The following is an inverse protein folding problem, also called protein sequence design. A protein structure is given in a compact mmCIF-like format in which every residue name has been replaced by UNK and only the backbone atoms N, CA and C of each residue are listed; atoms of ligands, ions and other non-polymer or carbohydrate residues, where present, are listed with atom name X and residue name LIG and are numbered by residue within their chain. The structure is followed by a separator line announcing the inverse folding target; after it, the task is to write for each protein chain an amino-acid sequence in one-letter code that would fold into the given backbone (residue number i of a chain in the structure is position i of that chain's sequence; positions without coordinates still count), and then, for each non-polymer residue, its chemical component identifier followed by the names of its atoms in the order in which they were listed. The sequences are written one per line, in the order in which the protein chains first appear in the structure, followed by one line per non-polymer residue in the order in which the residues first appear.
data_IF_988830140315
#
_entry.id   IF_988830140315
#
_cell.length_a   1.000
_cell.length_b   1.000
_cell.length_c   1.000
_cell.angle_alpha   90.00
_cell.angle_beta   90.00
_cell.angle_gamma   90.00
#
_symmetry.space_group_name_H-M   'P 1'
#
loop_
_entity.id
_entity.type
_entity.pdbx_description
1 polymer ?
#
# COMPACT_ATOMS: atom_id res chain seq x y z
N UNK A 1 -39.93 -45.18 26.84
CA UNK A 1 -39.26 -43.64 26.88
C UNK A 1 -37.87 -43.87 25.96
N UNK A 2 -37.15 -44.79 26.29
CA UNK A 2 -36.16 -44.74 26.38
C UNK A 2 -35.13 -44.88 24.63
N UNK A 3 -35.73 -45.23 24.16
CA UNK A 3 -35.87 -46.03 22.90
C UNK A 3 -35.64 -44.06 22.20
N UNK A 4 -36.61 -43.55 22.07
CA UNK A 4 -36.80 -42.18 21.84
C UNK A 4 -34.85 -41.11 21.68
N UNK A 5 -35.28 -40.94 22.73
CA UNK A 5 -33.76 -40.41 23.18
C UNK A 5 -32.31 -40.84 22.66
N UNK A 6 -32.24 -42.35 22.84
CA UNK A 6 -30.97 -42.81 21.86
C UNK A 6 -31.16 -42.49 20.11
N UNK A 7 -32.48 -42.71 19.48
CA UNK A 7 -32.62 -41.96 18.15
C UNK A 7 -32.04 -41.08 18.04
N UNK A 8 -32.56 -39.76 18.97
CA UNK A 8 -32.19 -38.79 18.90
C UNK A 8 -30.84 -38.20 18.99
N UNK A 9 -30.09 -39.05 19.57
CA UNK A 9 -28.70 -38.83 20.48
C UNK A 9 -27.73 -39.26 19.17
N UNK A 10 -27.98 -40.54 18.67
CA UNK A 10 -27.79 -41.17 17.39
C UNK A 10 -27.96 -40.08 15.99
N UNK A 11 -29.20 -39.61 15.98
CA UNK A 11 -29.28 -38.56 14.89
C UNK A 11 -27.90 -37.80 14.93
N UNK A 12 -28.07 -36.69 16.02
CA UNK A 12 -27.06 -36.05 16.63
C UNK A 12 -25.90 -36.13 15.59
N UNK A 13 -25.55 -37.22 16.35
CA UNK A 13 -24.02 -37.81 16.18
C UNK A 13 -23.56 -38.15 14.72
N UNK A 14 -24.40 -38.97 13.97
CA UNK A 14 -24.59 -38.81 12.45
C UNK A 14 -24.46 -37.41 11.61
N UNK A 15 -25.55 -36.21 12.18
CA UNK A 15 -25.76 -35.28 11.82
C UNK A 15 -23.97 -34.39 11.94
N UNK A 16 -23.51 -34.23 13.01
CA UNK A 16 -22.02 -33.80 13.43
C UNK A 16 -21.43 -34.37 12.98
N UNK A 17 -21.01 -35.81 12.50
CA UNK A 17 -20.22 -36.28 11.84
C UNK A 17 -20.02 -36.15 10.12
N UNK A 18 -21.22 -35.73 9.66
CA UNK A 18 -21.37 -35.47 8.33
C UNK A 18 -20.64 -34.05 7.81
N UNK A 19 -20.76 -33.41 8.78
CA UNK A 19 -20.44 -31.74 8.80
C UNK A 19 -19.12 -31.46 8.80
N UNK A 20 -18.29 -32.49 9.57
CA UNK A 20 -17.21 -32.08 10.10
C UNK A 20 -16.04 -31.70 9.56
N UNK A 21 -16.10 -32.72 8.17
CA UNK A 21 -15.25 -32.24 7.43
C UNK A 21 -15.23 -30.75 5.96
N UNK A 22 -16.86 -30.99 6.15
CA UNK A 22 -16.93 -29.57 5.27
C UNK A 22 -16.29 -28.77 6.13
N UNK A 23 -16.97 -28.61 7.39
CA UNK A 23 -16.64 -27.49 8.08
C UNK A 23 -15.34 -27.32 8.38
N UNK A 24 -14.26 -28.25 8.56
CA UNK A 24 -12.81 -28.05 8.72
C UNK A 24 -12.27 -27.74 7.25
N UNK A 25 -12.78 -28.04 6.35
CA UNK A 25 -12.30 -27.62 5.06
C UNK A 25 -12.55 -25.70 4.95
N UNK A 26 -13.79 -25.32 5.19
CA UNK A 26 -14.17 -24.27 4.91
C UNK A 26 -13.39 -23.21 6.07
N UNK A 27 -13.10 -23.72 7.34
CA UNK A 27 -12.65 -22.67 8.42
C UNK A 27 -11.29 -23.30 7.46
N UNK A 28 -10.07 -24.16 7.19
CA UNK A 28 -9.10 -24.09 6.51
C UNK A 28 -9.05 -22.78 5.41
N UNK A 29 -10.01 -22.87 4.66
CA UNK A 29 -10.02 -21.74 3.55
C UNK A 29 -10.28 -20.20 4.54
N UNK A 30 -10.81 -20.23 5.15
CA UNK A 30 -10.94 -18.80 5.72
C UNK A 30 -10.25 -18.39 6.37
N UNK A 31 -9.15 -19.46 7.09
CA UNK A 31 -8.05 -19.00 7.79
C UNK A 31 -6.72 -18.38 7.12
N UNK A 32 -6.96 -19.05 6.02
CA UNK A 32 -5.62 -18.85 4.68
C UNK A 32 -5.98 -17.64 3.93
N UNK A 33 -7.12 -16.97 3.97
CA UNK A 33 -7.66 -15.61 3.98
C UNK A 33 -7.16 -14.83 4.67
N UNK A 34 -7.66 -14.93 6.19
CA UNK A 34 -7.39 -14.05 6.67
C UNK A 34 -5.84 -14.00 6.63
N UNK A 35 -4.81 -14.93 6.16
CA UNK A 35 -3.49 -15.23 6.60
C UNK A 35 -2.88 -13.98 5.15
N UNK A 36 -3.44 -14.48 4.23
CA UNK A 36 -3.37 -13.32 3.18
C UNK A 36 -3.53 -12.60 3.65
N UNK A 37 -4.71 -11.50 4.32
CA UNK A 37 -5.20 -10.10 4.52
C UNK A 37 -3.90 -9.72 5.33
N UNK A 38 -3.56 -10.59 6.11
CA UNK A 38 -2.58 -9.98 7.00
C UNK A 38 -1.12 -9.79 6.67
N UNK A 39 -0.84 -10.20 5.80
CA UNK A 39 0.18 -10.25 4.88
C UNK A 39 -0.01 -9.00 4.06
N UNK A 40 -0.98 -8.77 3.29
CA UNK A 40 -0.89 -7.64 2.12
C UNK A 40 -0.95 -6.62 3.00
N UNK A 41 -1.43 -6.46 3.93
CA UNK A 41 -2.04 -5.04 5.14
C UNK A 41 -0.52 -4.91 5.52
N UNK A 42 0.20 -5.62 5.99
CA UNK A 42 1.62 -5.65 6.29
C UNK A 42 2.31 -5.16 4.96
N UNK A 43 2.51 -4.99 3.74
CA UNK A 43 3.17 -4.91 2.58
C UNK A 43 3.00 -3.72 2.80
N UNK A 44 1.18 -3.27 2.82
CA UNK A 44 0.70 -1.84 2.53
C UNK A 44 1.47 -0.88 4.00
N UNK A 45 1.61 -1.33 4.73
CA UNK A 45 2.03 -0.55 5.50
C UNK A 45 3.62 -0.12 5.49
N UNK A 46 4.51 -1.27 5.17
CA UNK A 46 5.65 -1.18 4.65
C UNK A 46 5.83 -0.06 3.54
N UNK A 47 5.48 0.04 2.49
CA UNK A 47 5.23 0.78 1.89
C UNK A 47 4.84 2.19 2.34
N UNK A 48 3.44 2.34 2.86
CA UNK A 48 3.38 3.94 3.78
C UNK A 48 4.73 4.26 4.77
N UNK A 49 5.31 3.45 5.71
CA UNK A 49 6.11 3.65 6.24
C UNK A 49 7.74 4.10 5.50
N UNK A 50 7.76 4.09 4.25
CA UNK A 50 8.28 4.57 3.22
C UNK A 50 8.10 5.90 2.15
N UNK A 51 7.12 6.35 3.38
CA UNK A 51 6.58 7.54 2.10
C UNK A 51 6.88 8.92 2.95
N UNK A 52 6.87 9.98 2.83
CA UNK A 52 6.62 11.20 3.63
C UNK A 52 7.87 11.37 4.66
N UNK A 53 9.34 11.38 4.33
CA UNK A 53 10.36 11.14 4.53
C UNK A 53 11.46 11.84 4.43
N UNK A 54 11.06 13.16 3.40
CA UNK A 54 11.49 14.20 2.53
C UNK A 54 12.70 13.70 1.86
N UNK A 55 12.29 12.51 1.20
CA UNK A 55 13.59 11.80 0.55
C UNK A 55 12.96 12.08 -1.12
N UNK A 56 12.10 12.88 -1.29
CA UNK A 56 11.71 13.16 -2.65
C UNK A 56 11.20 11.85 -3.27
N UNK A 57 9.79 10.82 -2.35
CA UNK A 57 9.27 9.80 -3.36
C UNK A 57 8.05 10.84 -3.34
N UNK A 58 7.32 10.17 -4.79
CA UNK A 58 6.49 11.07 -5.33
C UNK A 58 5.18 10.38 -4.12
N UNK A 59 4.94 10.31 -2.99
CA UNK A 59 4.12 10.13 -1.80
C UNK A 59 2.40 10.04 -2.07
N UNK A 60 2.08 10.94 -3.06
CA UNK A 60 0.48 11.12 -3.83
C UNK A 60 0.92 9.89 -4.64
N UNK A 61 1.37 9.99 -5.82
CA UNK A 61 1.22 9.19 -6.83
C UNK A 61 1.59 7.69 -6.40
N UNK A 62 1.87 7.48 -4.97
CA UNK A 62 2.30 6.00 -4.75
C UNK A 62 1.50 5.49 -3.90
N UNK A 63 0.48 6.36 -3.52
CA UNK A 63 -0.72 6.37 -2.47
C UNK A 63 -2.32 5.84 -3.32
N UNK A 64 -1.91 6.65 -4.34
CA UNK A 64 -3.20 6.56 -5.13
C UNK A 64 -3.33 5.18 -6.40
N UNK A 65 -2.03 4.38 -6.14
CA UNK A 65 -1.54 3.61 -6.67
C UNK A 65 -2.33 2.53 -5.54
N UNK A 66 -2.43 2.73 -4.20
CA UNK A 66 -2.52 1.36 -3.14
C UNK A 66 -4.04 1.80 -3.03
N UNK A 67 -4.73 3.01 -3.30
CA UNK A 67 -6.09 3.49 -3.27
C UNK A 67 -7.28 2.24 -3.64
N UNK A 68 -6.74 1.11 -4.68
CA UNK A 68 -7.75 -0.03 -4.92
C UNK A 68 -7.88 -1.34 -4.41
N UNK A 69 -6.60 -1.53 -3.77
CA UNK A 69 -6.45 -2.68 -2.44
C UNK A 69 -7.72 -2.43 -1.27
N UNK A 70 -7.85 -0.77 -1.03
CA UNK A 70 -8.64 -0.59 0.41
C UNK A 70 -10.06 -1.63 0.22
N UNK A 71 -10.69 -1.32 -1.50
CA UNK A 71 -12.04 -2.14 -1.57
C UNK A 71 -12.15 -3.39 -1.69
N UNK A 72 -11.16 -4.08 -1.41
CA UNK A 72 -11.20 -5.84 -1.64
C UNK A 72 -10.96 -6.05 -0.21
N UNK A 73 -10.29 -4.96 0.74
CA UNK A 73 -10.10 -5.30 2.34
C UNK A 73 -11.86 -5.75 2.84
N UNK A 74 -12.91 -4.17 2.14
CA UNK A 74 -14.54 -4.37 2.79
C UNK A 74 -15.07 -5.80 2.34
N UNK A 75 -14.71 -6.01 1.14
CA UNK A 75 -15.58 -7.54 0.25
C UNK A 75 -14.95 -8.59 0.90
N UNK A 76 -13.56 -8.80 1.97
CA UNK A 76 -13.59 -9.35 3.07
C UNK A 76 -14.48 -9.36 4.18
N UNK A 77 -14.34 -8.16 4.61
CA UNK A 77 -15.40 -8.55 6.28
C UNK A 77 -16.57 -8.97 5.56
N UNK A 78 -17.23 -8.62 4.72
CA UNK A 78 -18.27 -8.96 4.56
C UNK A 78 -18.78 -10.82 4.14
N UNK A 79 -17.60 -11.43 3.43
CA UNK A 79 -17.69 -12.34 2.95
C UNK A 79 -16.91 -13.39 4.54
N UNK A 80 -16.43 -13.03 4.79
CA UNK A 80 -15.97 -13.14 6.85
C UNK A 80 -17.22 -13.33 7.29
N UNK A 81 -18.31 -12.34 7.71
CA UNK A 81 -19.30 -12.71 8.47
C UNK A 81 -20.45 -13.65 7.36
N UNK A 82 -20.41 -13.53 6.54
CA UNK A 82 -21.43 -14.51 6.00
C UNK A 82 -21.14 -15.90 5.78
N UNK A 83 -19.41 -16.09 5.98
CA UNK A 83 -19.46 -17.20 6.60
C UNK A 83 -19.10 -17.78 7.51
N UNK A 84 -19.28 -16.84 8.96
CA UNK A 84 -19.26 -17.39 10.36
C UNK A 84 -20.69 -17.41 10.64
N UNK A 85 -21.62 -16.54 10.12
CA UNK A 85 -23.47 -17.00 9.90
C UNK A 85 -23.24 -18.97 9.39
N UNK A 86 -23.01 -19.00 8.14
CA UNK A 86 -22.97 -20.18 7.22
C UNK A 86 -22.75 -21.43 8.64
N UNK A 87 -21.36 -20.76 8.77
CA UNK A 87 -20.93 -21.90 9.37
C UNK A 87 -21.47 -22.23 10.83
N UNK A 88 -22.12 -21.31 11.90
CA UNK A 88 -22.97 -21.44 12.94
C UNK A 88 -23.82 -22.15 12.33
N UNK A 89 -24.92 -22.08 11.61
CA UNK A 89 -26.02 -22.45 11.28
C UNK A 89 -26.15 -23.93 10.79
N UNK A 90 -25.07 -24.07 9.61
CA UNK A 90 -24.48 -25.67 9.20
C UNK A 90 -24.62 -26.35 10.48
N UNK A 91 -23.51 -26.40 11.74
CA UNK A 91 -23.22 -26.69 12.93
C UNK A 91 -24.89 -26.70 13.66
N UNK A 92 -25.41 -25.84 14.02
CA UNK A 92 -26.98 -25.83 14.19
C UNK A 92 -28.04 -26.75 13.64
N UNK A 93 -27.93 -26.75 12.87
CA UNK A 93 -28.53 -27.77 11.81
C UNK A 93 -28.71 -29.47 11.94
N UNK A 94 -26.42 -29.41 11.75
CA UNK A 94 -26.58 -30.59 12.16
C UNK A 94 -26.86 -31.40 13.51
N UNK A 95 -26.74 -30.81 14.55
CA UNK A 95 -27.36 -31.37 15.57
C UNK A 95 -28.99 -31.95 15.70
N UNK A 96 -29.86 -31.38 14.78
CA UNK A 96 -30.82 -32.42 14.45
C UNK A 96 -31.02 -33.08 13.61
N UNK A 97 -29.71 -33.27 12.77
CA UNK A 97 -29.51 -34.86 11.84
C UNK A 97 -29.46 -34.05 10.14
N UNK A 98 -28.42 -35.10 9.89
CA UNK A 98 -27.94 -34.67 8.04
C UNK A 98 -28.93 -33.53 7.34
N UNK A 99 -30.21 -34.14 7.41
CA UNK A 99 -31.39 -33.82 6.23
C UNK A 99 -31.17 -32.33 6.83
N UNK A 100 -31.30 -32.17 7.49
CA UNK A 100 -31.35 -30.33 8.14
C UNK A 100 -30.18 -29.70 7.81
N UNK A 101 -28.85 -30.51 7.71
CA UNK A 101 -27.73 -29.65 7.79
C UNK A 101 -27.80 -29.55 5.80
N UNK A 102 -28.15 -30.05 5.30
CA UNK A 102 -28.27 -30.31 3.57
C UNK A 102 -28.12 -28.76 2.71
N UNK A 103 -29.14 -28.06 2.91
CA UNK A 103 -29.13 -26.95 2.91
C UNK A 103 -27.74 -25.86 3.24
N UNK A 104 -27.32 -25.93 3.92
CA UNK A 104 -26.43 -25.03 4.92
C UNK A 104 -24.67 -25.72 4.36
N UNK A 105 -24.74 -26.72 4.19
CA UNK A 105 -23.99 -27.86 3.91
C UNK A 105 -23.82 -26.75 2.13
N UNK A 106 -24.46 -26.93 1.08
CA UNK A 106 -24.89 -26.24 0.06
C UNK A 106 -24.02 -24.71 0.20
N UNK A 107 -24.95 -23.75 1.11
CA UNK A 107 -24.32 -22.57 1.37
C UNK A 107 -22.98 -22.39 1.90
N UNK A 108 -22.40 -23.66 2.44
CA UNK A 108 -21.04 -23.48 2.91
C UNK A 108 -20.08 -24.28 1.52
N UNK A 109 -20.24 -24.63 0.64
CA UNK A 109 -19.84 -24.83 -0.40
C UNK A 109 -19.69 -23.65 -0.99
N UNK A 110 -20.88 -23.13 -1.23
CA UNK A 110 -20.39 -21.72 -2.07
C UNK A 110 -19.68 -20.51 -1.17
N UNK A 111 -19.74 -20.28 -0.04
CA UNK A 111 -18.78 -19.47 0.64
C UNK A 111 -17.43 -19.98 0.86
N UNK A 112 -16.78 -20.99 0.63
CA UNK A 112 -15.93 -21.75 -0.06
C UNK A 112 -14.55 -21.14 -1.30
N UNK A 113 -15.97 -21.05 -1.83
CA UNK A 113 -15.60 -20.56 -3.55
C UNK A 113 -15.42 -19.39 -3.67
N UNK A 114 -16.54 -18.82 -2.67
CA UNK A 114 -16.13 -17.03 -2.31
C UNK A 114 -15.05 -16.93 -2.05
N UNK A 115 -14.58 -17.48 -0.85
CA UNK A 115 -13.23 -17.29 -0.42
C UNK A 115 -12.10 -17.23 -1.03
N UNK A 116 -12.10 -18.65 -1.93
CA UNK A 116 -11.31 -19.11 -3.22
C UNK A 116 -11.33 -17.97 -4.16
N UNK A 117 -12.26 -17.53 -4.62
CA UNK A 117 -11.77 -16.34 -5.57
C UNK A 117 -11.38 -15.64 -4.72
N UNK A 118 -11.83 -14.67 -3.90
CA UNK A 118 -11.23 -13.63 -2.90
C UNK A 118 -9.87 -13.49 -2.66
N UNK A 119 -9.57 -15.17 -2.34
CA UNK A 119 -7.98 -15.42 -2.34
C UNK A 119 -6.75 -15.24 -3.32
N UNK A 120 -7.70 -15.25 -4.47
CA UNK A 120 -6.88 -14.92 -5.58
C UNK A 120 -6.24 -13.61 -6.01
N UNK A 121 -7.76 -12.74 -5.76
CA UNK A 121 -7.48 -11.46 -5.50
C UNK A 121 -6.30 -11.14 -4.66
N UNK A 122 -6.41 -11.37 -3.74
CA UNK A 122 -5.94 -10.73 -2.42
C UNK A 122 -4.30 -11.16 -3.12
N UNK A 123 -3.92 -12.49 -3.59
CA UNK A 123 -2.84 -12.74 -4.00
C UNK A 123 -2.30 -11.53 -4.95
N UNK A 124 -2.76 -11.56 -5.93
CA UNK A 124 -2.51 -10.47 -6.89
C UNK A 124 -2.25 -9.27 -6.22
N UNK A 125 -2.90 -8.57 -5.10
CA UNK A 125 -2.98 -7.60 -4.76
C UNK A 125 -1.27 -7.28 -3.92
N UNK A 126 -0.95 -8.56 -3.07
CA UNK A 126 0.14 -8.95 -2.70
C UNK A 126 1.73 -9.20 -3.63
N UNK A 127 1.40 -9.54 -4.54
CA UNK A 127 2.23 -9.04 -6.03
C UNK A 127 2.76 -8.21 -5.83
N UNK A 128 1.84 -7.56 -6.33
CA UNK A 128 1.73 -5.97 -6.55
C UNK A 128 2.05 -4.93 -5.64
N UNK A 129 1.79 -4.70 -4.90
CA UNK A 129 2.66 -4.09 -3.30
C UNK A 129 4.00 -4.61 -3.14
N UNK A 130 4.39 -5.85 -3.36
CA UNK A 130 5.80 -6.27 -3.25
C UNK A 130 6.41 -5.67 -4.37
N UNK A 131 5.82 -5.47 -5.22
CA UNK A 131 6.79 -5.03 -6.81
C UNK A 131 6.46 -3.17 -6.49
N UNK A 132 5.69 -2.69 -5.97
CA UNK A 132 5.41 -1.70 -5.35
C UNK A 132 6.39 -1.32 -4.61
N UNK A 133 6.26 -1.57 -3.20
CA UNK A 133 7.66 -1.62 -2.80
C UNK A 133 9.27 -1.41 -3.33
N UNK A 134 9.24 -2.47 -3.44
CA UNK A 134 10.55 -3.01 -4.21
C UNK A 134 10.80 -1.70 -5.07
N UNK A 135 9.93 -1.43 -6.00
CA UNK A 135 10.24 -0.04 -7.39
C UNK A 135 10.84 1.15 -6.25
N UNK A 136 9.58 1.60 -5.14
CA UNK A 136 9.90 2.73 -4.61
C UNK A 136 11.51 2.86 -3.85
N UNK A 137 11.76 1.25 -3.43
CA UNK A 137 13.08 1.75 -2.71
C UNK A 137 13.96 1.67 -3.48
N UNK A 138 14.24 1.06 -4.85
CA UNK A 138 15.18 1.46 -5.63
C UNK A 138 15.00 3.11 -5.98
N UNK A 139 13.69 3.48 -6.86
CA UNK A 139 13.51 4.78 -6.49
C UNK A 139 14.03 5.82 -5.61
N UNK A 140 13.83 5.51 -4.20
CA UNK A 140 14.65 6.32 -3.36
C UNK A 140 15.97 6.01 -3.45
N UNK A 141 16.62 4.60 -3.50
CA UNK A 141 18.15 4.85 -3.89
C UNK A 141 18.74 5.85 -4.95
N UNK A 142 18.06 5.54 -5.68
CA UNK A 142 18.27 6.20 -7.25
C UNK A 142 18.01 8.06 -7.09
N UNK A 143 17.39 8.41 -5.98
CA UNK A 143 17.08 9.99 -5.80
C UNK A 143 17.61 10.89 -4.73
N UNK A 144 18.65 9.46 -3.87
CA UNK A 144 19.35 10.10 -3.13
C UNK A 144 20.98 10.81 -3.80
N UNK A 145 21.56 10.50 -4.10
CA UNK A 145 22.74 11.25 -4.92
C UNK A 145 21.85 12.54 -5.76
N UNK A 146 21.28 12.37 -6.26
CA UNK A 146 20.69 13.69 -6.84
C UNK A 146 20.29 14.51 -6.11
N UNK A 147 19.74 14.20 -4.94
CA UNK A 147 18.67 15.37 -3.87
C UNK A 147 20.59 15.71 -2.99
N UNK A 148 21.19 14.61 -2.79
CA UNK A 148 22.66 15.70 -2.35
C UNK A 148 23.49 16.02 -3.10
N UNK A 149 23.63 16.19 -4.33
CA UNK A 149 23.93 17.12 -5.46
C UNK A 149 23.29 18.35 -5.68
N UNK A 150 21.67 18.45 -5.48
CA UNK A 150 20.90 19.68 -5.73
C UNK A 150 21.18 20.45 -4.30
N UNK A 151 21.33 20.26 -3.13
CA UNK A 151 21.31 20.69 -2.14
C UNK A 151 23.06 21.44 -1.62
N UNK A 152 23.78 20.34 -2.14
CA UNK A 152 24.95 21.06 -2.58
C UNK A 152 25.51 22.09 -3.53
N UNK A 153 24.73 21.75 -4.70
CA UNK A 153 24.37 23.25 -5.43
C UNK A 153 23.99 24.52 -4.77
N UNK A 154 23.09 24.55 -4.36
CA UNK A 154 22.04 25.33 -3.66
C UNK A 154 23.03 26.02 -2.63
N UNK A 155 23.86 25.02 -1.56
CA UNK A 155 24.35 25.87 -0.71
C UNK A 155 25.76 26.36 -1.37
N UNK A 156 25.93 25.84 -2.03
CA UNK A 156 27.31 26.75 -2.75
C UNK A 156 26.79 27.95 -3.27
N UNK A 157 25.98 28.13 -4.15
CA UNK A 157 24.87 29.37 -4.80
C UNK A 157 24.63 30.16 -3.70
N UNK A 158 24.53 30.14 -2.44
CA UNK A 158 24.32 30.59 -1.22
C UNK A 158 25.30 31.14 -0.65
N UNK A 159 26.28 30.50 -0.62
CA UNK A 159 28.04 30.38 -0.15
C UNK A 159 28.00 31.89 -0.74
N UNK A 160 28.18 31.70 -2.39
CA UNK A 160 28.71 32.42 -3.68
C UNK A 160 27.79 34.21 -3.33
N UNK A 161 26.46 34.02 -3.09
CA UNK A 161 25.88 35.10 -3.01
C UNK A 161 26.08 36.07 -1.76
N UNK A 162 26.34 35.25 -0.88
CA UNK A 162 27.13 35.76 0.78
C UNK A 162 28.01 36.35 0.11
N UNK A 163 28.98 36.12 -0.19
CA UNK A 163 30.49 36.92 -0.54
C UNK A 163 30.12 37.80 -1.76
N UNK A 164 29.14 38.12 -2.50
CA UNK A 164 28.75 39.12 -3.57
C UNK A 164 27.38 40.04 -3.05
N UNK A 165 27.58 39.90 -1.43
CA UNK A 165 27.05 41.04 -0.84
C UNK A 165 27.11 42.72 -0.96
N UNK A 166 25.62 42.84 -1.90
CA UNK A 166 26.32 44.73 -1.95
C UNK A 166 26.58 44.83 -3.67
N UNK A 167 26.86 43.51 -4.28
CA UNK A 167 26.62 43.72 -5.79
C UNK A 167 25.64 44.42 -6.39
N UNK A 168 25.36 44.93 -7.82
CA UNK A 168 24.25 45.08 -9.00
C UNK A 168 23.57 43.91 -9.05
N UNK A 169 22.31 43.95 -8.52
CA UNK A 169 21.57 42.85 -9.22
C UNK A 169 21.54 41.17 -7.67
N UNK A 170 22.28 41.61 -6.51
CA UNK A 170 22.07 41.08 -5.80
C UNK A 170 20.50 40.65 -5.24
N UNK A 171 19.72 41.80 -4.94
CA UNK A 171 18.50 40.57 -4.08
C UNK A 171 17.83 40.21 -5.56
N UNK A 172 18.09 40.14 -6.68
CA UNK A 172 17.20 39.42 -7.84
C UNK A 172 18.13 37.95 -7.58
N UNK A 173 19.25 38.00 -7.33
CA UNK A 173 20.11 36.58 -7.28
C UNK A 173 19.18 36.24 -5.85
N UNK A 174 19.43 36.57 -4.75
CA UNK A 174 18.69 36.09 -3.06
C UNK A 174 17.25 35.72 -3.81
N UNK A 175 16.47 36.51 -4.61
CA UNK A 175 15.15 36.22 -4.49
C UNK A 175 14.64 34.65 -5.37
N UNK A 176 15.83 34.62 -6.51
CA UNK A 176 16.25 33.53 -7.50
C UNK A 176 16.24 32.40 -6.71
N UNK A 177 17.11 32.32 -5.70
CA UNK A 177 17.70 31.24 -5.03
C UNK A 177 17.03 30.74 -4.03
N UNK A 178 16.15 31.96 -3.08
CA UNK A 178 14.95 31.67 -2.40
C UNK A 178 13.80 30.79 -3.06
N UNK A 179 13.71 31.31 -4.17
CA UNK A 179 12.49 30.56 -4.93
C UNK A 179 13.03 28.79 -5.39
N UNK A 180 14.45 29.20 -5.63
CA UNK A 180 15.00 27.43 -6.09
C UNK A 180 14.90 26.78 -5.02
N UNK A 181 15.20 27.11 -3.10
CA UNK A 181 15.16 26.66 -1.97
C UNK A 181 13.94 25.98 -1.85
N UNK A 182 12.76 26.93 -1.88
CA UNK A 182 11.06 26.61 -2.35
C UNK A 182 11.21 25.19 -2.48
N UNK A 183 11.22 25.24 -4.18
CA UNK A 183 10.92 24.26 -5.09
C UNK A 183 11.67 22.83 -4.66
N UNK A 184 13.27 23.12 -4.04
CA UNK A 184 13.71 21.74 -3.58
C UNK A 184 13.36 21.20 -2.25
N UNK A 185 12.37 22.19 -1.10
CA UNK A 185 11.89 21.80 -0.15
C UNK A 185 10.41 21.07 -0.85
N UNK A 186 9.70 21.72 -1.98
CA UNK A 186 8.81 20.50 -2.20
C UNK A 186 9.16 19.19 -3.11
N UNK A 187 10.03 19.27 -3.89
CA UNK A 187 10.78 18.08 -4.46
C UNK A 187 10.95 17.06 -3.03
N UNK A 188 12.01 17.64 -2.43
CA UNK A 188 12.33 17.03 -0.96
C UNK A 188 10.58 16.16 -0.45
N UNK A 189 9.89 16.60 -0.41
CA UNK A 189 8.45 16.51 0.32
C UNK A 189 7.80 16.14 -0.69
N UNK A 190 7.98 15.26 -1.52
CA UNK A 190 7.55 14.30 -2.16
C UNK A 190 6.24 14.76 -2.98
N UNK A 191 5.93 16.15 -3.25
CA UNK A 191 4.43 17.04 -3.67
C UNK A 191 4.48 17.04 -5.27
N UNK A 192 5.55 16.80 -5.77
CA UNK A 192 5.87 16.92 -7.30
C UNK A 192 5.05 15.16 -7.74
N UNK A 193 4.31 15.81 -8.83
CA UNK A 193 3.41 14.48 -9.46
C UNK A 193 4.02 13.86 -11.17
N UNK A 194 4.53 13.06 -11.18
CA UNK A 194 5.85 12.37 -12.35
C UNK A 194 4.51 11.93 -13.05
N UNK A 195 4.82 12.37 -14.14
CA UNK A 195 4.39 12.24 -15.73
C UNK A 195 5.08 11.01 -16.53
N UNK A 196 4.68 10.62 -17.65
CA UNK A 196 5.26 9.92 -18.53
C UNK A 196 6.37 10.76 -19.50
N UNK A 197 6.44 11.60 -19.34
CA UNK A 197 7.49 12.74 -19.97
C UNK A 197 8.39 13.53 -18.85
N UNK A 198 8.23 13.61 -17.67
CA UNK A 198 8.95 14.25 -16.75
C UNK A 198 9.39 13.20 -15.52
N UNK A 199 10.32 12.97 -15.35
CA UNK A 199 10.29 11.88 -14.24
C UNK A 199 10.73 12.95 -12.93
N UNK A 200 10.27 12.88 -11.70
CA UNK A 200 11.13 13.29 -10.20
C UNK A 200 12.76 13.58 -10.58
N UNK A 201 13.30 12.39 -10.91
CA UNK A 201 14.90 12.87 -11.41
C UNK A 201 14.78 13.53 -12.24
N UNK A 202 14.12 14.09 -12.84
CA UNK A 202 14.46 15.21 -13.97
C UNK A 202 14.31 16.56 -13.67
N UNK A 203 13.38 16.69 -12.42
CA UNK A 203 12.87 17.77 -11.95
C UNK A 203 14.09 18.37 -10.95
N UNK A 204 15.11 17.17 -10.10
CA UNK A 204 16.34 17.63 -9.41
C UNK A 204 17.64 17.94 -10.15
N UNK A 205 17.78 17.37 -11.73
CA UNK A 205 18.40 18.00 -12.64
C UNK A 205 18.36 19.20 -12.81
N UNK A 206 17.16 19.46 -13.46
CA UNK A 206 16.76 20.66 -13.96
C UNK A 206 16.98 21.78 -12.51
N UNK A 207 16.56 21.17 -11.63
CA UNK A 207 16.70 22.42 -10.29
C UNK A 207 18.78 22.97 -10.35
N UNK A 208 19.31 21.72 -10.20
CA UNK A 208 21.01 21.61 -10.38
C UNK A 208 21.43 22.84 -11.57
N UNK A 209 20.74 22.52 -12.43
CA UNK A 209 21.14 23.26 -14.14
C UNK A 209 21.26 24.33 -13.91
N UNK A 210 19.35 24.80 -13.29
CA UNK A 210 19.11 26.39 -12.80
C UNK A 210 20.51 27.22 -11.65
N UNK A 211 20.45 26.09 -10.70
CA UNK A 211 21.27 26.62 -9.88
C UNK A 211 22.86 27.39 -10.51
N UNK A 212 22.72 26.17 -11.04
CA UNK A 212 24.24 26.35 -11.97
C UNK A 212 24.26 27.40 -12.82
N UNK A 213 23.61 28.03 -13.77
CA UNK A 213 22.92 29.00 -14.47
C UNK A 213 22.80 30.18 -13.50
N UNK A 214 22.63 30.63 -12.13
CA UNK A 214 22.41 31.39 -11.50
C UNK A 214 23.82 31.50 -10.84
N UNK A 215 24.68 30.39 -10.51
CA UNK A 215 25.79 30.94 -10.27
C UNK A 215 26.48 31.63 -11.25
N UNK A 216 26.33 31.18 -12.46
CA UNK A 216 27.37 31.35 -14.12
C UNK A 216 26.60 33.09 -14.12
N UNK A 217 26.05 33.36 -13.37
CA UNK A 217 25.13 34.97 -13.70
C UNK A 217 26.26 35.57 -12.83
N UNK A 218 26.00 34.96 -11.33
CA UNK A 218 26.56 35.80 -9.85
C UNK A 218 28.35 35.89 -10.48
N UNK A 219 28.78 34.99 -11.07
CA UNK A 219 30.28 35.09 -11.32
C UNK A 219 30.49 35.56 -12.39
N UNK A 220 30.05 36.09 -13.94
CA UNK A 220 29.78 37.32 -14.22
C UNK A 220 29.27 38.50 -14.25
N UNK A 221 29.10 38.69 -13.12
CA UNK A 221 29.01 40.15 -12.65
C UNK A 221 30.14 41.09 -12.20
N UNK A 222 30.13 42.31 -12.58
CA UNK A 222 31.06 43.06 -12.06
C UNK A 222 31.28 43.74 -10.47
N UNK A 223 32.28 43.29 -10.17
CA UNK A 223 32.12 43.48 -8.55
C UNK A 223 32.60 44.82 -8.12
#
# INVERSE_FOLDING_TARGET
MWGRSRTRRQRQAEGLAAVAGPVEAADAAHQALLDLRRAVRGELARIEALLDQGDGLPSDTIREQTLGAMGVFADLDVVSQQYQEVRTATVQAAEHGVEVAVPWLEALRGQVRSMTDLRETFAGYGESFVYLRERTERLRADLLPLREGAHAALRAAQHELTEAQGADGWHDWQAGLTALGARLTELDGGRVTPTARQKVSDHYRELEREVAQLRGVMAAAPR
#
